data_IF_243585611198
#
_entry.id   IF_243585611198
#
_cell.length_a   1.000
_cell.length_b   1.000
_cell.length_c   1.000
_cell.angle_alpha   90.00
_cell.angle_beta   90.00
_cell.angle_gamma   90.00
#
_symmetry.space_group_name_H-M   'P 1'
#
loop_
_entity.id
_entity.type
_entity.pdbx_description
1 polymer ?
#
# COMPACT_ATOMS: atom_id res chain seq x y z
N UNK A 1 -45.66 -30.90 -24.50
CA UNK A 1 -46.77 -31.19 -23.24
C UNK A 1 -48.00 -31.49 -24.37
N UNK A 2 -48.37 -32.95 -23.95
CA UNK A 2 -49.73 -33.33 -24.27
C UNK A 2 -49.98 -34.18 -22.99
N UNK A 3 -50.63 -33.33 -22.37
CA UNK A 3 -52.05 -34.02 -20.94
C UNK A 3 -52.20 -35.54 -21.87
N UNK A 4 -52.23 -36.34 -20.77
CA UNK A 4 -53.12 -37.53 -21.10
C UNK A 4 -54.57 -36.94 -20.85
N UNK A 5 -55.73 -37.33 -21.44
CA UNK A 5 -56.83 -37.23 -21.67
C UNK A 5 -57.08 -37.89 -20.34
N UNK A 6 -57.54 -38.02 -19.22
CA UNK A 6 -58.60 -38.46 -18.40
C UNK A 6 -59.80 -39.14 -18.91
N UNK A 7 -59.65 -39.58 -19.50
CA UNK A 7 -61.07 -40.83 -19.71
C UNK A 7 -61.45 -41.09 -18.77
N UNK A 8 -62.96 -40.33 -18.68
CA UNK A 8 -63.55 -40.32 -17.08
C UNK A 8 -64.37 -42.37 -17.58
N UNK A 9 -63.87 -43.43 -16.87
CA UNK A 9 -64.51 -43.95 -16.97
C UNK A 9 -66.02 -44.22 -16.72
N UNK A 10 -66.75 -45.39 -17.61
CA UNK A 10 -68.16 -45.50 -17.53
C UNK A 10 -68.86 -45.22 -15.83
N UNK A 11 -69.80 -44.85 -15.77
CA UNK A 11 -70.38 -44.72 -14.75
C UNK A 11 -70.77 -46.61 -14.91
N UNK A 12 -71.13 -47.49 -13.58
CA UNK A 12 -71.53 -48.51 -12.97
C UNK A 12 -72.88 -48.04 -13.07
N UNK A 13 -73.60 -47.97 -14.05
CA UNK A 13 -75.10 -48.01 -14.57
C UNK A 13 -75.68 -49.09 -15.39
N UNK A 14 -75.16 -50.53 -14.69
CA UNK A 14 -76.02 -51.82 -15.36
C UNK A 14 -76.44 -53.05 -14.69
N UNK A 15 -77.58 -52.17 -13.52
CA UNK A 15 -78.68 -53.01 -12.73
C UNK A 15 -79.36 -53.77 -14.19
N UNK A 16 -79.81 -55.32 -14.53
CA UNK A 16 -80.30 -55.62 -15.02
C UNK A 16 -82.14 -55.41 -14.58
N UNK A 17 -82.62 -54.52 -15.20
CA UNK A 17 -84.02 -54.07 -14.97
C UNK A 17 -84.79 -54.92 -14.71
N UNK A 18 -85.80 -54.87 -14.01
CA UNK A 18 -86.75 -56.09 -13.86
C UNK A 18 -87.59 -55.84 -15.11
N UNK A 19 -87.92 -56.82 -15.73
CA UNK A 19 -89.45 -57.40 -16.46
C UNK A 19 -90.27 -57.64 -15.53
N UNK A 20 -91.64 -56.71 -15.37
CA UNK A 20 -92.77 -56.75 -15.15
C UNK A 20 -93.44 -58.26 -15.75
N UNK A 21 -93.89 -58.87 -14.78
CA UNK A 21 -94.88 -59.75 -15.06
C UNK A 21 -96.45 -59.59 -13.88
N UNK A 22 -97.18 -60.31 -14.27
CA UNK A 22 -98.70 -59.41 -14.22
C UNK A 22 -99.01 -59.67 -12.39
N UNK A 23 -99.77 -59.01 -12.08
CA UNK A 23 -100.69 -58.80 -10.73
C UNK A 23 -101.33 -60.18 -10.51
N UNK A 24 -101.28 -61.03 -9.69
CA UNK A 24 -102.15 -61.89 -9.18
C UNK A 24 -102.40 -62.36 -7.58
N UNK A 25 -103.36 -62.23 -6.91
CA UNK A 25 -103.87 -62.46 -5.96
C UNK A 25 -103.30 -62.51 -4.51
N UNK A 26 -103.05 -61.81 -3.35
CA UNK A 26 -102.71 -62.08 -2.00
C UNK A 26 -103.94 -62.61 -1.44
N UNK A 27 -103.30 -63.41 -0.38
CA UNK A 27 -103.86 -64.54 0.13
C UNK A 27 -102.87 -63.80 1.56
N UNK A 28 -103.29 -63.35 2.18
CA UNK A 28 -103.21 -63.07 3.79
C UNK A 28 -102.91 -64.33 4.78
N UNK A 29 -101.99 -65.13 4.76
CA UNK A 29 -101.15 -66.07 5.30
C UNK A 29 -100.65 -64.72 6.78
N UNK A 30 -100.95 -64.93 7.61
CA UNK A 30 -100.30 -64.07 8.99
C UNK A 30 -99.03 -65.26 8.98
N UNK A 31 -97.65 -64.60 8.95
CA UNK A 31 -96.47 -65.54 8.85
C UNK A 31 -95.80 -65.57 10.05
N UNK A 32 -95.60 -66.85 10.47
CA UNK A 32 -94.46 -66.82 11.69
C UNK A 32 -93.16 -66.03 12.08
N UNK A 33 -93.00 -65.88 12.71
CA UNK A 33 -91.14 -64.79 12.87
C UNK A 33 -90.51 -65.20 11.61
N UNK A 34 -90.27 -65.13 10.82
CA UNK A 34 -89.21 -65.59 10.00
C UNK A 34 -87.85 -64.98 10.36
N UNK A 35 -86.94 -65.61 10.73
CA UNK A 35 -85.27 -66.15 11.13
C UNK A 35 -84.56 -65.33 10.21
N UNK A 36 -83.49 -65.03 10.40
CA UNK A 36 -82.52 -64.59 9.61
C UNK A 36 -81.61 -65.99 9.37
N UNK A 37 -81.38 -65.86 7.70
CA UNK A 37 -81.04 -67.79 7.28
C UNK A 37 -79.63 -67.62 7.77
N UNK A 38 -79.44 -68.73 8.46
CA UNK A 38 -77.98 -69.50 8.63
C UNK A 38 -77.05 -69.73 7.44
N UNK A 39 -75.74 -69.57 7.73
CA UNK A 39 -74.87 -69.82 6.61
C UNK A 39 -74.86 -71.23 5.96
N UNK A 40 -75.07 -72.23 7.13
CA UNK A 40 -75.43 -73.84 7.00
C UNK A 40 -76.58 -73.81 5.80
N UNK A 41 -77.35 -72.96 5.63
CA UNK A 41 -78.96 -73.12 5.44
C UNK A 41 -78.36 -72.49 3.74
N UNK A 42 -77.67 -71.67 3.59
CA UNK A 42 -77.74 -71.29 2.32
C UNK A 42 -77.21 -71.76 0.96
N UNK A 43 -77.67 -71.78 -0.08
CA UNK A 43 -77.14 -72.06 -1.40
C UNK A 43 -75.36 -71.92 -1.30
N UNK A 44 -75.49 -73.48 -2.03
CA UNK A 44 -73.67 -74.04 -2.54
C UNK A 44 -73.15 -72.50 -3.17
N UNK A 45 -74.02 -71.78 -3.77
CA UNK A 45 -73.25 -70.54 -4.58
C UNK A 45 -72.98 -70.03 -3.75
N UNK A 46 -73.43 -69.34 -2.75
CA UNK A 46 -73.23 -67.92 -1.92
C UNK A 46 -71.74 -68.36 -1.14
N UNK A 47 -71.44 -69.52 -0.92
CA UNK A 47 -70.21 -69.72 0.29
C UNK A 47 -69.20 -69.06 -0.41
N UNK A 48 -68.84 -69.68 -1.58
CA UNK A 48 -67.35 -68.84 -1.93
C UNK A 48 -67.13 -67.22 -2.14
N UNK A 49 -68.67 -66.61 -2.21
CA UNK A 49 -68.18 -65.21 -2.43
C UNK A 49 -68.30 -64.60 -0.85
N UNK A 50 -69.00 -65.31 -0.19
CA UNK A 50 -69.57 -65.03 1.56
C UNK A 50 -67.40 -65.25 2.06
N UNK A 51 -67.36 -66.45 1.93
CA UNK A 51 -65.69 -66.58 2.45
C UNK A 51 -64.41 -65.79 1.74
N UNK A 52 -64.76 -65.73 0.34
CA UNK A 52 -63.52 -64.97 -0.39
C UNK A 52 -63.69 -63.38 -0.12
N UNK A 53 -64.74 -62.35 0.39
CA UNK A 53 -64.96 -61.16 0.45
C UNK A 53 -65.12 -61.13 1.73
N UNK A 54 -66.07 -61.61 2.68
CA UNK A 54 -66.30 -61.36 3.87
C UNK A 54 -65.08 -61.86 4.96
N UNK A 55 -64.05 -62.79 5.02
CA UNK A 55 -63.40 -62.95 5.37
C UNK A 55 -61.38 -62.85 5.19
N UNK A 56 -61.12 -62.06 5.69
CA UNK A 56 -59.89 -61.74 4.95
C UNK A 56 -58.83 -63.16 5.29
N UNK A 57 -57.76 -63.45 4.57
CA UNK A 57 -56.88 -64.76 4.42
C UNK A 57 -56.20 -64.51 6.09
N UNK A 58 -55.48 -63.93 6.79
CA UNK A 58 -54.89 -63.67 8.09
C UNK A 58 -56.19 -64.21 8.87
N UNK A 59 -57.70 -64.23 8.69
CA UNK A 59 -59.07 -64.94 9.71
C UNK A 59 -59.18 -66.11 9.37
N UNK A 60 -58.84 -66.49 8.31
CA UNK A 60 -59.04 -67.48 7.50
C UNK A 60 -58.10 -68.82 8.09
N UNK A 61 -57.07 -68.46 8.32
CA UNK A 61 -55.60 -69.35 8.27
C UNK A 61 -55.99 -68.94 10.05
N UNK A 62 -56.49 -68.02 10.79
CA UNK A 62 -56.82 -68.80 12.39
C UNK A 62 -57.95 -69.94 12.53
N UNK A 63 -58.84 -70.06 11.55
CA UNK A 63 -60.00 -71.06 11.80
C UNK A 63 -59.77 -72.00 11.25
N UNK A 64 -58.34 -72.39 10.26
CA UNK A 64 -58.36 -72.85 9.93
C UNK A 64 -57.65 -74.14 10.65
N UNK A 65 -56.17 -73.12 11.49
CA UNK A 65 -55.87 -73.94 12.64
C UNK A 65 -56.41 -74.18 13.82
N UNK A 66 -57.79 -73.53 14.15
CA UNK A 66 -58.33 -73.83 15.34
C UNK A 66 -59.28 -74.71 15.32
N UNK A 67 -59.68 -75.04 13.91
CA UNK A 67 -61.15 -76.22 13.34
C UNK A 67 -59.99 -77.43 12.60
N UNK A 68 -58.97 -77.41 12.87
CA UNK A 68 -58.16 -78.31 12.14
C UNK A 68 -58.15 -78.89 10.68
N UNK A 69 -57.84 -77.98 10.05
CA UNK A 69 -58.31 -77.82 8.59
C UNK A 69 -57.30 -78.95 7.50
N UNK A 70 -57.40 -79.82 6.88
CA UNK A 70 -56.42 -80.62 6.13
C UNK A 70 -55.70 -79.97 5.08
N UNK A 71 -55.96 -78.95 4.61
CA UNK A 71 -54.73 -78.14 3.77
C UNK A 71 -54.36 -77.15 4.53
N UNK A 72 -53.05 -77.21 3.82
CA UNK A 72 -51.96 -76.45 4.43
C UNK A 72 -52.26 -75.35 3.90
N UNK A 73 -51.97 -74.31 5.48
CA UNK A 73 -51.75 -72.96 5.93
C UNK A 73 -51.03 -72.15 4.50
N UNK A 74 -50.07 -72.64 3.87
CA UNK A 74 -49.47 -71.98 2.92
C UNK A 74 -50.21 -71.36 1.41
N UNK A 75 -51.13 -72.71 1.27
CA UNK A 75 -51.92 -72.91 0.49
C UNK A 75 -53.66 -72.18 0.55
N UNK A 76 -53.43 -70.66 -0.16
CA UNK A 76 -54.47 -69.84 0.26
C UNK A 76 -55.96 -70.15 -0.26
N UNK A 77 -55.64 -70.73 -1.65
CA UNK A 77 -57.02 -71.69 -2.44
C UNK A 77 -57.52 -72.62 -2.10
N UNK A 78 -56.42 -73.27 -0.78
CA UNK A 78 -57.05 -74.54 -0.69
C UNK A 78 -57.86 -74.43 0.38
N UNK A 79 -57.14 -73.46 1.26
CA UNK A 79 -57.92 -73.06 3.02
C UNK A 79 -59.35 -72.82 2.46
N UNK A 80 -59.49 -71.92 1.10
CA UNK A 80 -60.69 -71.01 0.66
C UNK A 80 -61.56 -72.31 0.17
N UNK A 81 -61.12 -73.73 -0.44
CA UNK A 81 -62.41 -74.36 -1.38
C UNK A 81 -62.69 -75.36 -0.09
N UNK A 82 -61.85 -75.65 1.24
CA UNK A 82 -61.86 -76.60 2.27
C UNK A 82 -63.23 -75.50 3.34
N UNK A 83 -63.04 -74.72 3.22
CA UNK A 83 -63.92 -73.45 4.39
C UNK A 83 -65.30 -73.16 3.66
N UNK A 84 -65.03 -72.87 2.37
CA UNK A 84 -66.61 -73.45 1.68
C UNK A 84 -67.34 -74.26 1.56
N UNK A 85 -66.70 -75.48 1.28
CA UNK A 85 -67.19 -76.93 1.40
C UNK A 85 -67.28 -76.65 2.98
N UNK A 86 -66.60 -76.82 4.25
CA UNK A 86 -67.07 -76.92 5.46
C UNK A 86 -68.44 -76.07 6.20
N UNK A 87 -68.36 -74.46 5.03
CA UNK A 87 -69.92 -73.52 5.45
C UNK A 87 -70.89 -74.37 5.14
N UNK A 88 -70.94 -75.06 3.96
CA UNK A 88 -72.15 -75.59 3.46
C UNK A 88 -72.86 -76.68 4.11
N UNK A 89 -72.63 -77.24 5.67
CA UNK A 89 -73.05 -78.20 5.99
C UNK A 89 -73.23 -77.13 7.51
N UNK A 90 -74.13 -77.80 8.63
CA UNK A 90 -73.99 -77.19 10.14
C UNK A 90 -72.98 -77.94 11.18
N UNK A 91 -72.30 -77.25 11.55
CA UNK A 91 -70.98 -78.09 12.30
C UNK A 91 -70.27 -76.72 13.07
N UNK A 92 -69.28 -77.18 14.09
CA UNK A 92 -68.16 -76.24 14.79
C UNK A 92 -67.96 -75.68 14.23
N UNK A 93 -67.44 -75.22 13.10
CA UNK A 93 -66.54 -74.04 12.17
C UNK A 93 -67.69 -73.52 11.22
N UNK A 94 -68.97 -73.87 11.00
CA UNK A 94 -69.66 -73.04 10.78
C UNK A 94 -70.91 -71.90 11.16
N UNK A 95 -70.91 -72.82 12.45
CA UNK A 95 -71.54 -72.11 13.58
C UNK A 95 -70.61 -70.71 14.04
N UNK A 96 -69.58 -71.21 13.92
CA UNK A 96 -68.28 -70.42 14.48
C UNK A 96 -67.68 -69.38 13.75
N UNK A 97 -67.99 -69.42 12.36
CA UNK A 97 -68.03 -68.51 11.35
C UNK A 97 -68.97 -67.51 11.56
N UNK A 98 -70.25 -68.12 11.17
CA UNK A 98 -71.82 -67.50 11.77
C UNK A 98 -71.47 -66.16 12.45
N UNK A 99 -71.21 -66.49 13.66
CA UNK A 99 -71.13 -65.93 15.11
C UNK A 99 -70.35 -64.91 14.79
N UNK A 100 -68.97 -64.94 14.13
CA UNK A 100 -67.77 -64.71 13.85
C UNK A 100 -68.37 -62.87 12.97
N UNK A 101 -69.06 -63.63 11.57
CA UNK A 101 -69.39 -62.73 10.56
C UNK A 101 -70.77 -61.92 11.40
N UNK A 102 -71.42 -62.03 11.94
CA UNK A 102 -72.83 -61.51 12.51
C UNK A 102 -71.61 -60.61 13.47
N UNK A 103 -70.94 -60.95 14.56
CA UNK A 103 -70.12 -59.71 15.20
C UNK A 103 -69.82 -58.82 14.50
N UNK A 104 -68.71 -59.38 13.34
CA UNK A 104 -68.23 -58.18 12.56
C UNK A 104 -68.83 -57.06 11.70
N UNK A 105 -69.99 -57.52 11.68
CA UNK A 105 -71.01 -56.93 10.53
C UNK A 105 -72.23 -56.65 11.05
N UNK A 106 -72.36 -56.77 12.43
CA UNK A 106 -73.58 -56.16 13.47
C UNK A 106 -74.20 -54.88 12.78
N UNK A 107 -73.29 -53.84 12.37
CA UNK A 107 -73.69 -52.58 12.22
C UNK A 107 -74.39 -52.51 10.70
N UNK A 108 -74.15 -53.18 9.89
CA UNK A 108 -74.76 -53.46 8.54
C UNK A 108 -76.19 -54.54 9.07
N UNK A 109 -76.14 -56.03 10.30
CA UNK A 109 -77.01 -56.45 10.46
C UNK A 109 -78.19 -55.08 10.76
N UNK A 110 -77.57 -54.53 12.01
CA UNK A 110 -78.83 -53.55 12.55
C UNK A 110 -79.43 -52.53 11.19
N UNK A 111 -78.47 -51.96 10.45
CA UNK A 111 -79.50 -51.26 9.27
C UNK A 111 -80.46 -52.02 8.43
N UNK A 112 -79.63 -53.70 7.81
CA UNK A 112 -80.41 -54.27 7.04
C UNK A 112 -82.20 -54.65 7.48
N UNK A 113 -82.32 -54.63 8.77
CA UNK A 113 -83.25 -54.84 10.15
C UNK A 113 -84.54 -53.55 10.13
N UNK A 114 -83.59 -52.65 8.64
CA UNK A 114 -84.55 -51.73 8.79
C UNK A 114 -85.81 -51.96 7.63
N UNK A 115 -85.14 -53.24 7.09
CA UNK A 115 -86.00 -53.46 5.66
C UNK A 115 -87.19 -54.41 6.25
N UNK A 116 -88.24 -54.14 5.43
CA UNK A 116 -89.54 -55.12 5.78
C UNK A 116 -89.82 -55.84 4.33
N UNK A 117 -89.20 -55.48 3.75
CA UNK A 117 -89.86 -56.07 2.09
C UNK A 117 -88.58 -56.88 1.33
N UNK A 118 -88.58 -57.94 0.59
CA UNK A 118 -87.26 -58.27 -0.37
C UNK A 118 -86.77 -57.14 -1.61
N UNK A 119 -87.65 -56.61 -1.76
CA UNK A 119 -87.00 -55.34 -2.61
C UNK A 119 -86.62 -54.09 -1.90
N UNK A 120 -86.62 -54.27 -0.97
CA UNK A 120 -86.01 -53.03 0.47
C UNK A 120 -84.69 -53.44 0.56
N UNK A 121 -84.51 -54.69 0.75
CA UNK A 121 -83.42 -55.51 0.99
C UNK A 121 -82.58 -55.28 0.19
N UNK A 122 -82.96 -55.14 -1.57
CA UNK A 122 -82.09 -55.15 -2.52
C UNK A 122 -81.16 -53.93 -3.02
N UNK A 123 -82.91 -53.14 -2.88
CA UNK A 123 -82.25 -51.26 -2.93
C UNK A 123 -80.90 -51.47 -1.69
N UNK A 124 -81.69 -51.51 -0.20
CA UNK A 124 -80.40 -51.58 0.35
C UNK A 124 -78.61 -51.65 0.01
N UNK A 125 -78.80 -53.04 -0.48
CA UNK A 125 -77.73 -53.78 -1.06
C UNK A 125 -76.79 -53.22 -1.89
N UNK A 126 -77.78 -52.32 -3.45
CA UNK A 126 -77.33 -51.56 -3.99
C UNK A 126 -76.75 -50.19 -3.78
N UNK A 127 -77.62 -49.47 -2.67
CA UNK A 127 -77.08 -48.78 -2.50
C UNK A 127 -75.60 -48.36 -1.60
N UNK A 128 -75.19 -49.80 -0.70
CA UNK A 128 -74.02 -50.05 -0.24
C UNK A 128 -72.58 -50.14 -1.54
N UNK A 129 -73.36 -51.16 -2.39
CA UNK A 129 -72.41 -51.41 -3.44
C UNK A 129 -72.10 -50.47 -4.09
N UNK A 130 -72.66 -49.54 -4.66
CA UNK A 130 -72.20 -48.44 -5.28
C UNK A 130 -71.56 -47.62 -4.62
N UNK A 131 -71.18 -47.52 -3.61
CA UNK A 131 -70.30 -46.82 -2.48
C UNK A 131 -68.93 -47.38 -1.87
N UNK A 132 -69.07 -48.65 -3.02
CA UNK A 132 -67.54 -49.80 -2.94
C UNK A 132 -67.81 -50.49 -1.52
N UNK A 133 -68.86 -50.65 -0.88
CA UNK A 133 -68.66 -51.17 1.11
C UNK A 133 -69.82 -52.82 0.33
N UNK A 134 -68.84 -53.95 0.75
CA UNK A 134 -69.07 -54.80 -0.42
C UNK A 134 -69.47 -56.35 0.86
N UNK A 135 -68.20 -56.46 1.86
CA UNK A 135 -68.36 -57.81 2.57
C UNK A 135 -69.66 -57.37 3.74
N UNK A 136 -69.91 -56.36 4.48
CA UNK A 136 -70.41 -56.57 4.99
C UNK A 136 -72.43 -56.17 4.85
N UNK A 137 -72.48 -55.33 4.01
CA UNK A 137 -73.70 -55.38 2.95
C UNK A 137 -74.15 -56.55 2.54
N UNK A 138 -73.40 -57.54 2.19
CA UNK A 138 -73.32 -58.87 1.32
C UNK A 138 -74.16 -59.69 2.42
N UNK A 139 -72.99 -59.86 3.72
CA UNK A 139 -73.94 -60.80 4.95
C UNK A 139 -74.56 -60.16 4.91
N UNK A 140 -75.10 -59.15 5.63
CA UNK A 140 -76.42 -58.77 5.73
C UNK A 140 -77.37 -59.32 4.75
N UNK A 141 -77.03 -58.76 3.56
CA UNK A 141 -78.48 -58.81 2.50
C UNK A 141 -78.97 -60.56 2.89
N UNK A 142 -77.36 -61.35 2.31
CA UNK A 142 -77.32 -62.63 2.04
C UNK A 142 -78.51 -63.68 2.56
N UNK A 143 -77.93 -63.17 4.45
CA UNK A 143 -79.33 -63.68 5.61
C UNK A 143 -80.30 -63.14 6.16
N UNK A 144 -80.69 -61.85 5.25
CA UNK A 144 -81.89 -61.35 5.53
C UNK A 144 -82.97 -61.93 5.88
N UNK A 145 -83.79 -61.73 6.54
CA UNK A 145 -85.56 -62.78 6.92
C UNK A 145 -86.56 -62.56 5.65
N UNK A 146 -85.82 -61.68 4.98
CA UNK A 146 -86.98 -61.16 3.89
C UNK A 146 -86.88 -61.36 2.50
N UNK A 147 -85.21 -61.32 2.39
CA UNK A 147 -84.45 -61.65 0.84
C UNK A 147 -85.34 -62.83 0.39
N UNK A 148 -85.75 -63.10 -0.83
CA UNK A 148 -85.90 -64.18 -1.41
C UNK A 148 -85.35 -64.70 -2.66
N UNK A 149 -85.63 -65.64 -3.08
CA UNK A 149 -83.98 -66.47 -4.31
C UNK A 149 -83.94 -65.15 -5.38
N UNK A 150 -85.29 -64.96 -5.84
CA UNK A 150 -84.76 -64.17 -7.05
C UNK A 150 -83.50 -63.20 -6.68
N UNK A 151 -83.32 -62.29 -5.59
CA UNK A 151 -83.42 -61.39 -4.98
C UNK A 151 -81.37 -61.76 -4.83
N UNK A 152 -81.24 -63.27 -4.39
CA UNK A 152 -80.11 -63.38 -3.61
C UNK A 152 -79.45 -63.68 -4.85
N UNK A 153 -79.86 -64.80 -6.29
CA UNK A 153 -79.45 -64.64 -7.13
C UNK A 153 -78.44 -63.54 -7.97
N UNK A 154 -79.45 -62.91 -8.18
CA UNK A 154 -79.11 -61.24 -8.46
C UNK A 154 -77.94 -60.96 -7.44
N UNK A 155 -78.15 -61.25 -6.19
CA UNK A 155 -76.60 -60.42 -5.79
C UNK A 155 -75.61 -61.40 -5.75
N UNK A 156 -75.69 -62.09 -5.99
CA UNK A 156 -74.56 -63.14 -6.64
C UNK A 156 -74.03 -62.94 -7.72
N UNK A 157 -75.00 -62.42 -9.17
CA UNK A 157 -73.99 -62.55 -10.17
C UNK A 157 -73.90 -60.79 -10.47
N UNK A 158 -74.28 -59.92 -9.53
CA UNK A 158 -73.55 -58.75 -9.60
C UNK A 158 -72.12 -59.04 -8.48
N UNK A 159 -72.22 -59.88 -7.82
CA UNK A 159 -70.70 -59.74 -7.30
C UNK A 159 -69.72 -60.74 -8.04
N UNK A 160 -70.45 -61.94 -8.71
CA UNK A 160 -69.72 -62.51 -9.75
C UNK A 160 -68.95 -62.02 -10.48
N UNK A 161 -69.72 -61.02 -11.48
CA UNK A 161 -68.73 -59.77 -12.41
C UNK A 161 -68.31 -58.91 -11.46
N UNK A 162 -68.22 -58.33 -10.02
CA UNK A 162 -67.07 -57.30 -9.43
C UNK A 162 -65.84 -57.81 -9.92
N UNK A 163 -66.16 -59.62 -9.20
CA UNK A 163 -64.75 -60.09 -8.94
C UNK A 163 -63.96 -60.46 -10.34
N UNK A 164 -64.56 -60.77 -11.71
CA UNK A 164 -64.30 -60.67 -12.72
C UNK A 164 -63.41 -59.17 -13.09
N UNK A 165 -64.39 -58.15 -12.77
CA UNK A 165 -63.55 -56.75 -13.32
C UNK A 165 -62.68 -56.46 -12.30
N UNK A 166 -62.28 -56.76 -10.98
CA UNK A 166 -61.88 -56.61 -10.37
C UNK A 166 -59.91 -57.12 -10.47
N UNK A 167 -60.44 -58.45 -10.93
CA UNK A 167 -58.75 -58.73 -11.62
C UNK A 167 -58.51 -58.04 -12.79
N UNK A 168 -59.55 -57.96 -13.63
CA UNK A 168 -59.01 -57.08 -15.30
C UNK A 168 -58.40 -55.70 -14.79
N UNK A 169 -59.22 -54.88 -13.61
CA UNK A 169 -58.67 -54.18 -13.24
C UNK A 169 -57.13 -53.83 -12.44
N UNK A 170 -57.01 -55.02 -11.43
CA UNK A 170 -56.16 -55.48 -10.95
C UNK A 170 -54.39 -55.49 -12.52
N UNK A 171 -54.95 -56.08 -13.10
CA UNK A 171 -53.96 -56.32 -14.43
C UNK A 171 -53.68 -55.30 -14.91
N UNK A 172 -54.59 -54.34 -15.13
CA UNK A 172 -54.44 -53.90 -16.02
C UNK A 172 -53.44 -52.38 -14.81
N UNK A 173 -53.65 -52.74 -13.84
CA UNK A 173 -53.18 -51.14 -12.78
C UNK A 173 -51.66 -51.99 -12.25
N UNK A 174 -51.18 -53.04 -12.68
CA UNK A 174 -50.40 -54.07 -12.61
C UNK A 174 -48.53 -53.91 -14.46
N UNK A 175 -50.06 -53.61 -15.45
CA UNK A 175 -49.08 -53.42 -16.24
C UNK A 175 -48.83 -52.02 -16.51
N UNK A 176 -49.50 -51.11 -15.93
CA UNK A 176 -49.09 -49.32 -15.91
C UNK A 176 -48.54 -49.13 -14.87
N UNK A 177 -47.99 -49.82 -13.94
CA UNK A 177 -46.84 -49.98 -13.01
C UNK A 177 -45.80 -50.27 -13.64
N UNK A 178 -45.67 -51.47 -13.92
CA UNK A 178 -43.81 -52.12 -14.82
C UNK A 178 -43.81 -50.89 -15.96
N UNK A 179 -44.91 -50.26 -16.81
CA UNK A 179 -44.68 -49.53 -17.90
C UNK A 179 -44.10 -48.52 -16.59
N UNK A 180 -44.56 -47.53 -15.67
CA UNK A 180 -44.08 -46.66 -14.81
C UNK A 180 -42.54 -47.04 -14.39
N UNK A 181 -42.48 -48.64 -14.25
CA UNK A 181 -41.20 -48.52 -13.57
C UNK A 181 -39.80 -48.71 -15.09
N UNK A 182 -40.95 -48.80 -15.81
CA UNK A 182 -39.61 -49.04 -16.90
C UNK A 182 -39.16 -47.48 -17.52
N UNK A 183 -40.02 -46.58 -17.45
CA UNK A 183 -39.85 -45.57 -17.76
C UNK A 183 -39.43 -44.82 -16.99
N UNK A 184 -39.22 -45.45 -15.59
CA UNK A 184 -38.12 -44.25 -14.64
C UNK A 184 -37.15 -44.79 -14.90
N UNK A 185 -36.47 -46.60 -14.70
CA UNK A 185 -35.42 -46.84 -15.77
C UNK A 185 -34.71 -46.02 -16.53
N UNK A 186 -35.03 -45.76 -17.71
CA UNK A 186 -34.90 -45.32 -18.92
C UNK A 186 -34.57 -43.67 -18.30
N UNK A 187 -35.41 -43.09 -17.91
CA UNK A 187 -34.98 -41.68 -17.36
C UNK A 187 -34.18 -41.28 -16.17
N UNK A 188 -33.54 -42.17 -15.20
CA UNK A 188 -32.87 -42.20 -14.74
C UNK A 188 -31.56 -42.96 -15.44
N UNK A 189 -31.34 -43.31 -16.53
CA UNK A 189 -30.20 -43.84 -17.27
C UNK A 189 -29.77 -42.56 -18.22
N UNK A 190 -31.07 -42.06 -18.88
CA UNK A 190 -30.37 -40.63 -19.46
C UNK A 190 -30.10 -39.67 -18.55
N UNK A 191 -31.00 -39.42 -17.49
CA UNK A 191 -30.11 -38.40 -16.59
C UNK A 191 -28.49 -38.62 -16.10
N UNK A 192 -28.32 -39.78 -15.68
CA UNK A 192 -27.08 -39.98 -15.30
C UNK A 192 -25.83 -39.96 -16.75
N UNK A 193 -26.52 -40.10 -17.97
CA UNK A 193 -25.30 -40.06 -19.43
C UNK A 193 -25.21 -38.35 -19.24
N UNK A 194 -26.33 -37.47 -18.82
CA UNK A 194 -26.46 -35.94 -19.12
C UNK A 194 -25.92 -35.64 -17.79
N UNK A 195 -25.98 -35.90 -17.03
CA UNK A 195 -24.93 -35.71 -15.41
C UNK A 195 -22.90 -35.93 -15.85
N UNK A 196 -22.72 -37.28 -16.47
CA UNK A 196 -21.45 -37.40 -16.98
C UNK A 196 -20.85 -36.48 -18.25
N UNK A 197 -21.82 -36.52 -19.29
CA UNK A 197 -21.57 -35.16 -20.23
C UNK A 197 -21.44 -33.89 -19.81
N UNK A 198 -22.10 -33.41 -18.87
CA UNK A 198 -21.61 -32.28 -18.14
C UNK A 198 -20.72 -31.76 -17.10
N UNK A 199 -20.66 -33.07 -16.67
CA UNK A 199 -19.36 -32.83 -15.22
C UNK A 199 -17.66 -32.82 -16.10
N UNK A 200 -18.05 -33.90 -17.86
CA UNK A 200 -16.55 -33.46 -18.28
C UNK A 200 -16.75 -32.32 -19.47
N UNK A 201 -17.60 -32.17 -19.84
CA UNK A 201 -17.41 -30.43 -20.17
C UNK A 201 -17.08 -29.12 -18.94
N UNK A 202 -17.59 -29.61 -17.80
CA UNK A 202 -17.18 -28.58 -16.96
C UNK A 202 -16.09 -29.00 -16.56
N UNK A 203 -15.30 -29.85 -16.64
CA UNK A 203 -13.98 -29.85 -16.17
C UNK A 203 -12.98 -29.56 -17.66
N UNK A 204 -13.33 -29.92 -18.64
CA UNK A 204 -13.04 -29.20 -19.95
C UNK A 204 -12.67 -27.72 -19.96
N UNK A 205 -13.77 -26.90 -19.85
CA UNK A 205 -14.06 -25.80 -19.57
C UNK A 205 -13.19 -24.84 -18.65
N UNK A 206 -13.59 -25.34 -17.54
CA UNK A 206 -12.48 -24.92 -16.27
C UNK A 206 -10.87 -25.14 -16.48
N UNK A 207 -10.26 -26.17 -17.24
CA UNK A 207 -9.07 -26.56 -17.45
C UNK A 207 -8.47 -25.13 -18.85
N UNK A 208 -9.61 -24.86 -19.74
CA UNK A 208 -9.34 -23.89 -20.53
C UNK A 208 -9.43 -22.61 -19.82
N UNK A 209 -10.16 -22.24 -18.92
CA UNK A 209 -10.30 -20.99 -18.12
C UNK A 209 -9.04 -21.08 -17.31
N UNK A 210 -8.58 -21.78 -16.83
CA UNK A 210 -7.17 -21.85 -16.24
C UNK A 210 -6.19 -22.01 -16.96
N UNK A 211 -5.84 -22.12 -17.95
CA UNK A 211 -4.62 -22.00 -19.27
C UNK A 211 -4.93 -20.70 -19.59
N UNK A 212 -6.26 -20.01 -19.93
CA UNK A 212 -5.93 -18.79 -20.29
C UNK A 212 -5.61 -17.56 -19.78
N UNK A 213 -6.00 -17.90 -17.78
CA UNK A 213 -5.73 -17.47 -16.58
C UNK A 213 -4.04 -17.18 -17.02
N UNK A 214 -3.69 -18.00 -16.82
CA UNK A 214 -2.06 -18.38 -17.01
C UNK A 214 -1.46 -17.87 -17.83
N UNK A 215 -1.83 -17.72 -19.45
CA UNK A 215 -1.71 -16.93 -20.00
C UNK A 215 -1.35 -15.74 -20.54
N UNK A 216 -2.57 -15.21 -19.65
CA UNK A 216 -2.48 -13.94 -19.21
C UNK A 216 -1.57 -13.52 -18.03
N UNK A 217 -1.41 -13.90 -17.23
CA UNK A 217 -0.57 -13.63 -16.44
C UNK A 217 1.12 -14.04 -16.88
N UNK A 218 1.25 -14.61 -17.74
CA UNK A 218 2.55 -15.14 -18.28
C UNK A 218 2.47 -13.33 -19.38
N UNK A 219 2.19 -12.80 -19.92
CA UNK A 219 1.61 -11.96 -20.54
C UNK A 219 2.12 -10.32 -20.19
N UNK A 220 1.60 -10.37 -19.38
CA UNK A 220 1.29 -9.49 -18.18
C UNK A 220 2.70 -8.99 -17.07
N UNK A 221 3.02 -10.40 -16.94
CA UNK A 221 4.74 -10.39 -16.62
C UNK A 221 5.59 -9.76 -17.64
N UNK A 222 5.68 -10.49 -19.06
CA UNK A 222 6.32 -10.10 -20.08
C UNK A 222 5.83 -8.35 -20.43
N UNK A 223 4.56 -7.82 -20.31
CA UNK A 223 4.75 -6.52 -20.06
C UNK A 223 5.58 -5.44 -19.81
N UNK A 224 4.91 -6.43 -18.20
CA UNK A 224 6.18 -5.55 -16.93
C UNK A 224 7.56 -5.68 -17.49
N UNK A 225 8.25 -6.58 -17.86
CA UNK A 225 9.57 -6.56 -18.15
C UNK A 225 9.84 -5.82 -18.93
N UNK A 226 9.30 -5.43 -20.23
CA UNK A 226 9.33 -4.90 -21.50
C UNK A 226 9.45 -3.71 -21.05
N UNK A 227 8.19 -2.71 -20.21
CA UNK A 227 8.56 -1.64 -19.89
C UNK A 227 9.66 -1.25 -19.07
N UNK A 228 10.31 -2.23 -17.94
CA UNK A 228 11.50 -1.55 -17.26
C UNK A 228 12.63 -1.72 -18.64
N UNK A 229 12.66 -2.42 -18.99
CA UNK A 229 13.35 -2.78 -20.55
C UNK A 229 13.40 -1.42 -21.24
N UNK A 230 12.29 -0.84 -21.62
CA UNK A 230 12.24 0.56 -22.16
C UNK A 230 12.53 1.72 -21.31
N UNK A 231 12.21 1.95 -19.74
CA UNK A 231 12.88 2.54 -18.89
C UNK A 231 14.10 2.94 -19.13
N UNK A 232 14.86 1.16 -18.75
CA UNK A 232 16.31 1.40 -18.40
C UNK A 232 16.57 1.48 -19.92
N UNK A 233 16.32 1.47 -21.32
CA UNK A 233 17.15 2.00 -22.40
C UNK A 233 16.86 3.48 -22.47
N UNK A 234 15.70 4.04 -22.46
CA UNK A 234 15.36 5.84 -22.32
C UNK A 234 16.50 6.25 -21.16
N UNK A 235 16.90 5.89 -20.16
CA UNK A 235 17.92 6.28 -19.15
C UNK A 235 19.74 6.39 -19.70
N UNK A 236 20.12 5.22 -20.86
CA UNK A 236 21.10 5.23 -21.51
C UNK A 236 21.08 6.09 -22.16
N UNK A 237 19.80 5.81 -23.62
CA UNK A 237 19.82 7.06 -24.76
C UNK A 237 19.52 8.50 -24.42
N UNK A 238 19.33 8.49 -23.03
CA UNK A 238 19.39 10.06 -22.82
C UNK A 238 20.75 10.75 -22.92
N UNK A 239 21.81 10.01 -22.59
CA UNK A 239 23.05 10.22 -22.90
C UNK A 239 23.77 11.32 -21.79
N UNK A 240 22.73 11.31 -20.87
CA UNK A 240 23.25 12.57 -19.47
C UNK A 240 24.61 11.82 -19.23
N UNK A 241 24.63 10.61 -18.55
CA UNK A 241 26.06 10.00 -17.91
C UNK A 241 27.35 10.64 -19.59
N UNK A 242 26.87 10.00 -20.49
CA UNK A 242 27.77 10.43 -21.16
C UNK A 242 28.55 12.01 -21.42
N UNK A 243 27.33 13.19 -21.14
CA UNK A 243 27.50 14.49 -21.04
C UNK A 243 28.01 14.97 -19.87
N UNK A 244 27.74 14.48 -18.92
CA UNK A 244 28.29 14.77 -17.31
C UNK A 244 29.85 14.14 -17.38
N UNK A 245 30.18 13.11 -18.11
CA UNK A 245 31.44 12.57 -18.02
C UNK A 245 32.51 13.41 -18.77
N UNK A 246 31.75 13.76 -20.50
CA UNK A 246 32.43 14.89 -21.22
C UNK A 246 32.66 16.34 -20.43
N UNK A 247 31.52 16.92 -19.94
CA UNK A 247 31.76 18.03 -19.15
C UNK A 247 32.97 17.81 -17.88
N UNK A 248 32.64 16.65 -17.11
CA UNK A 248 33.93 16.37 -16.26
C UNK A 248 35.34 16.09 -16.94
N UNK A 249 35.70 15.91 -17.98
CA UNK A 249 36.93 15.63 -18.82
C UNK A 249 36.75 17.30 -19.38
N UNK A 250 36.32 18.08 -19.77
CA UNK A 250 37.05 19.44 -20.20
C UNK A 250 36.70 20.61 -19.47
N UNK A 251 36.60 20.04 -18.03
CA UNK A 251 37.00 20.95 -16.63
C UNK A 251 38.36 20.21 -16.59
N UNK A 252 38.64 18.92 -16.51
CA UNK A 252 39.77 18.32 -16.43
C UNK A 252 41.18 19.23 -17.34
N UNK A 253 41.04 18.66 -18.58
CA UNK A 253 41.62 18.93 -19.71
C UNK A 253 41.85 20.68 -19.55
N UNK A 254 41.11 21.45 -19.04
CA UNK A 254 40.78 22.94 -18.64
C UNK A 254 41.96 23.18 -17.75
N UNK A 255 41.39 22.55 -16.04
CA UNK A 255 42.57 22.82 -15.30
C UNK A 255 43.88 22.04 -14.92
N UNK A 256 44.49 21.00 -16.20
CA UNK A 256 45.84 20.50 -16.08
C UNK A 256 46.52 21.57 -17.58
N UNK A 257 45.55 21.99 -18.11
CA UNK A 257 46.62 22.92 -18.81
C UNK A 257 47.03 24.34 -18.26
N UNK A 258 46.01 24.58 -17.28
CA UNK A 258 46.21 26.07 -16.94
C UNK A 258 47.69 25.45 -15.44
N UNK A 259 47.29 23.98 -14.77
CA UNK A 259 48.74 23.88 -14.22
C UNK A 259 49.95 23.64 -15.00
N UNK A 260 49.84 23.27 -16.52
CA UNK A 260 50.77 22.98 -17.33
C UNK A 260 51.26 24.61 -17.05
N UNK A 261 50.84 25.46 -17.89
CA UNK A 261 50.98 27.15 -17.28
C UNK A 261 51.63 27.98 -16.51
N UNK A 262 50.99 27.08 -15.18
CA UNK A 262 51.26 27.45 -13.93
C UNK A 262 52.92 27.22 -13.72
N UNK A 263 53.13 25.91 -14.25
CA UNK A 263 54.16 25.29 -14.09
C UNK A 263 55.42 25.72 -14.72
N UNK A 264 55.01 26.30 -16.07
CA UNK A 264 56.26 26.94 -17.27
C UNK A 264 56.43 28.52 -16.33
N UNK A 265 55.40 28.90 -16.25
CA UNK A 265 55.70 30.29 -15.31
C UNK A 265 56.82 30.19 -13.63
N UNK A 266 56.41 29.27 -13.04
CA UNK A 266 57.35 28.77 -11.86
C UNK A 266 58.42 28.51 -12.21
N UNK A 267 59.41 27.79 -13.66
CA UNK A 267 60.32 27.28 -13.72
C UNK A 267 60.94 28.48 -14.37
N UNK A 268 60.13 29.40 -14.71
CA UNK A 268 61.09 31.05 -15.59
C UNK A 268 61.42 31.81 -14.36
N UNK A 269 60.30 32.21 -13.36
CA UNK A 269 60.62 32.60 -12.31
C UNK A 269 61.65 32.09 -11.59
N UNK A 270 62.12 31.23 -11.58
CA UNK A 270 63.24 30.06 -10.31
C UNK A 270 64.49 30.52 -11.18
N UNK A 271 64.52 30.58 -13.26
CA UNK A 271 65.08 30.96 -13.66
C UNK A 271 66.01 32.31 -13.42
N UNK A 272 64.52 33.23 -13.18
CA UNK A 272 65.16 34.74 -13.23
C UNK A 272 65.50 35.36 -11.47
N UNK A 273 64.88 34.06 -10.86
CA UNK A 273 65.80 34.14 -9.50
C UNK A 273 66.71 33.51 -8.75
N UNK A 274 67.04 32.69 -9.82
CA UNK A 274 68.87 32.34 -9.53
C UNK A 274 69.56 33.31 -10.22
N UNK A 275 69.19 34.28 -11.64
CA UNK A 275 70.19 35.06 -12.28
C UNK A 275 70.04 36.15 -11.38
N UNK A 276 69.11 36.95 -10.66
CA UNK A 276 69.35 37.66 -9.61
C UNK A 276 70.36 37.71 -8.57
N UNK A 277 69.96 36.23 -8.32
CA UNK A 277 71.00 35.57 -6.92
C UNK A 277 72.41 35.72 -7.77
N UNK A 278 73.06 35.62 -8.46
CA UNK A 278 74.32 35.37 -9.02
C UNK A 278 74.32 37.16 -9.27
N UNK A 279 73.50 37.75 -9.41
CA UNK A 279 73.97 38.88 -10.02
C UNK A 279 74.27 40.15 -8.42
N UNK A 280 73.64 40.03 -7.40
CA UNK A 280 73.71 40.24 -6.04
C UNK A 280 75.20 39.78 -5.50
N UNK A 281 75.63 38.66 -5.86
CA UNK A 281 76.52 38.01 -5.78
C UNK A 281 78.03 38.84 -6.20
N UNK A 282 77.77 39.26 -7.56
CA UNK A 282 78.74 39.74 -8.09
C UNK A 282 78.90 41.01 -7.80
N UNK A 283 77.65 41.77 -7.55
CA UNK A 283 77.23 43.01 -6.63
C UNK A 283 78.54 43.25 -5.17
N UNK A 284 77.87 42.31 -4.22
CA UNK A 284 78.09 41.98 -3.30
C UNK A 284 80.03 42.11 -3.60
N UNK A 285 80.65 41.22 -4.22
CA UNK A 285 82.08 41.26 -4.52
C UNK A 285 82.62 42.32 -5.14
N UNK A 286 81.74 43.31 -5.85
CA UNK A 286 82.37 44.46 -6.03
C UNK A 286 82.34 45.61 -5.22
N UNK A 287 81.70 45.79 -4.10
CA UNK A 287 81.06 46.38 -3.01
C UNK A 287 82.59 46.11 -2.31
N UNK A 288 82.81 44.66 -1.89
CA UNK A 288 84.19 44.28 -0.95
C UNK A 288 85.06 44.81 -1.52
N UNK A 289 85.55 44.50 -2.93
CA UNK A 289 86.41 45.17 -3.68
C UNK A 289 86.66 46.52 -3.70
N UNK A 290 85.63 47.63 -3.53
CA UNK A 290 85.67 48.68 -3.70
C UNK A 290 85.92 49.23 -2.27
N UNK A 291 85.43 48.24 -0.78
CA UNK A 291 85.84 48.59 0.43
C UNK A 291 87.41 48.81 0.56
N UNK A 292 87.84 47.45 -0.10
CA UNK A 292 89.20 46.98 0.27
C UNK A 292 90.36 48.05 -0.84
N UNK A 293 89.73 48.76 -1.79
CA UNK A 293 90.22 49.66 -2.65
C UNK A 293 90.35 51.30 -1.48
N UNK A 294 89.15 51.46 -0.90
CA UNK A 294 89.16 52.36 0.08
C UNK A 294 89.96 52.41 0.94
N UNK A 295 90.09 51.22 1.77
CA UNK A 295 90.68 50.83 2.83
C UNK A 295 92.65 50.79 2.37
N UNK A 296 93.03 50.80 1.57
CA UNK A 296 93.97 50.60 1.16
C UNK A 296 94.61 52.65 0.84
N UNK A 297 93.69 52.48 0.13
CA UNK A 297 93.45 54.38 -0.14
C UNK A 297 94.34 55.62 1.36
N UNK A 298 92.73 54.89 1.96
CA UNK A 298 92.98 55.61 3.66
C UNK A 298 94.37 55.18 4.22
N UNK A 299 94.88 53.89 4.31
CA UNK A 299 95.75 53.60 5.01
C UNK A 299 96.89 54.33 3.59
N UNK A 300 96.95 54.32 2.95
CA UNK A 300 98.04 55.91 2.14
C UNK A 300 97.99 57.12 2.51
N UNK A 301 97.31 57.54 2.50
CA UNK A 301 96.67 58.61 3.36
C UNK A 301 96.80 58.43 4.44
N UNK A 302 97.07 57.84 5.61
CA UNK A 302 97.55 57.95 6.92
C UNK A 302 99.08 57.61 7.20
N UNK A 303 99.97 57.32 5.57
CA UNK A 303 101.42 57.17 5.97
C UNK A 303 102.05 58.47 5.31
N UNK A 304 101.14 59.00 4.24
CA UNK A 304 101.73 60.53 3.70
C UNK A 304 101.60 61.94 4.84
N UNK A 305 100.75 61.29 6.13
CA UNK A 305 100.83 62.73 6.85
C UNK A 305 101.47 62.24 8.57
N UNK A 306 102.61 61.43 8.35
CA UNK A 306 103.44 60.99 9.36
C UNK A 306 104.96 61.53 9.21
N UNK A 307 105.09 62.38 8.68
CA UNK A 307 106.53 62.99 8.68
C UNK A 307 106.33 64.38 8.20
N UNK A 308 106.84 65.44 9.35
CA UNK A 308 106.85 67.19 9.24
C UNK A 308 105.42 67.26 9.37
N UNK A 309 104.83 67.92 10.86
CA UNK A 309 105.10 68.73 11.68
C UNK A 309 105.43 70.20 11.49
N UNK A 310 103.96 71.13 12.79
CA UNK A 310 104.55 71.82 13.38
C UNK A 310 104.18 72.71 14.70
N UNK A 311 104.99 72.70 15.21
CA UNK A 311 104.82 72.95 16.58
C UNK A 311 104.34 74.38 16.45
N UNK A 312 103.95 74.50 17.99
CA UNK A 312 103.42 75.73 18.86
C UNK A 312 102.94 76.87 18.65
N UNK A 313 101.53 77.15 18.75
CA UNK A 313 101.14 77.82 19.85
C UNK A 313 101.55 79.84 19.24
N UNK A 314 100.35 80.62 19.70
CA UNK A 314 100.62 81.89 20.18
C UNK A 314 100.00 82.64 19.69
N UNK A 315 98.68 83.29 19.56
CA UNK A 315 98.89 85.02 19.86
C UNK A 315 99.08 86.11 18.74
N UNK A 316 97.99 86.97 18.84
CA UNK A 316 97.17 87.87 20.01
C UNK A 316 96.56 88.61 18.89
N UNK A 317 95.56 89.75 19.47
CA UNK A 317 95.32 91.14 19.71
C UNK A 317 93.96 91.06 18.46
N UNK A 318 92.88 92.44 19.41
CA UNK A 318 93.21 92.86 20.98
C UNK A 318 91.50 93.42 20.76
N UNK A 319 90.83 93.60 22.09
CA UNK A 319 89.94 94.80 22.19
C UNK A 319 88.59 95.45 21.31
N UNK A 320 87.71 95.37 21.99
CA UNK A 320 86.40 96.21 22.04
C UNK A 320 85.89 95.78 22.94
N UNK A 321 85.98 96.31 24.19
CA UNK A 321 84.21 96.36 24.75
C UNK A 321 83.42 97.38 23.76
N UNK A 322 81.91 96.76 23.28
CA UNK A 322 81.22 96.92 22.95
C UNK A 322 79.32 96.05 23.23
N UNK A 323 78.76 96.59 24.08
CA UNK A 323 77.67 96.09 24.43
C UNK A 323 76.56 96.49 23.10
N UNK A 324 76.27 95.15 22.79
CA UNK A 324 75.50 95.31 21.09
C UNK A 324 74.89 93.91 20.82
N UNK A 325 73.94 93.53 21.62
CA UNK A 325 73.31 92.13 20.92
C UNK A 325 74.02 91.35 19.77
N UNK A 326 74.24 90.44 20.79
CA UNK A 326 75.29 89.09 19.33
C UNK A 326 73.70 88.22 18.53
N UNK A 327 73.93 88.15 17.07
CA UNK A 327 72.52 87.89 17.36
C UNK A 327 71.82 86.54 17.63
N UNK A 328 70.94 85.97 17.90
CA UNK A 328 70.39 85.08 18.36
C UNK A 328 70.39 83.91 17.30
N UNK A 329 70.25 82.71 16.87
CA UNK A 329 69.65 81.66 16.09
C UNK A 329 69.18 80.96 16.96
N UNK A 330 67.84 80.25 16.58
CA UNK A 330 67.18 79.41 17.31
C UNK A 330 67.22 77.98 16.92
N UNK A 331 67.62 76.54 16.87
CA UNK A 331 67.55 75.46 16.11
C UNK A 331 66.45 75.03 16.81
N UNK A 332 65.57 74.67 16.14
CA UNK A 332 64.13 73.91 16.71
C UNK A 332 64.36 72.60 16.17
N UNK A 333 64.58 71.13 16.65
CA UNK A 333 64.43 70.07 16.58
C UNK A 333 66.22 69.79 16.57
N UNK A 334 66.62 68.36 15.95
CA UNK A 334 67.77 67.79 16.39
C UNK A 334 68.22 67.13 16.88
N UNK A 335 69.32 66.68 17.53
CA UNK A 335 69.72 65.45 18.59
C UNK A 335 70.06 66.04 19.02
N UNK A 336 69.51 66.23 20.38
CA UNK A 336 70.22 66.96 21.71
C UNK A 336 71.64 66.30 22.38
N UNK A 337 71.79 65.00 22.24
CA UNK A 337 73.09 64.37 22.31
C UNK A 337 74.04 65.23 21.57
N UNK A 338 74.23 66.26 20.22
CA UNK A 338 74.47 67.00 19.52
C UNK A 338 74.62 68.30 19.89
N UNK A 339 73.72 69.01 20.46
CA UNK A 339 73.70 70.11 20.99
C UNK A 339 74.89 70.82 21.52
N UNK A 340 76.01 70.47 22.19
CA UNK A 340 77.09 71.01 22.62
C UNK A 340 77.77 71.37 21.68
N UNK A 341 77.82 70.21 20.62
CA UNK A 341 79.19 70.49 19.30
C UNK A 341 78.06 71.69 18.10
N UNK A 342 76.93 71.66 18.58
CA UNK A 342 76.18 72.92 17.57
C UNK A 342 76.44 74.34 18.12
N UNK A 343 76.49 74.44 19.54
CA UNK A 343 77.06 75.69 20.56
C UNK A 343 78.29 76.14 19.89
N UNK A 344 78.92 75.19 20.13
CA UNK A 344 80.17 75.08 20.41
C UNK A 344 80.61 76.38 18.17
N UNK A 345 79.87 75.24 17.60
CA UNK A 345 79.94 75.68 15.93
C UNK A 345 79.68 77.38 15.63
N UNK A 346 78.30 77.64 16.50
CA UNK A 346 77.24 78.83 16.67
C UNK A 346 78.48 79.71 17.11
N UNK A 347 79.09 79.76 18.13
CA UNK A 347 79.52 80.58 18.96
C UNK A 347 81.23 80.59 18.17
N UNK A 348 81.78 79.54 17.05
CA UNK A 348 82.91 80.37 16.34
C UNK A 348 82.46 81.08 14.92
N UNK A 349 81.44 81.11 14.74
CA UNK A 349 80.59 82.10 14.53
C UNK A 349 80.21 83.34 14.81
N UNK A 350 80.39 83.60 15.86
CA UNK A 350 79.65 84.68 16.71
C UNK A 350 78.36 85.16 17.02
N UNK A 351 77.97 83.37 16.95
CA UNK A 351 76.40 83.69 16.77
C UNK A 351 76.06 83.10 17.99
N UNK A 352 74.61 83.50 19.21
CA UNK A 352 74.47 82.47 20.12
C UNK A 352 73.38 81.41 19.39
N UNK A 353 73.47 80.36 20.18
CA UNK A 353 71.87 79.28 19.73
C UNK A 353 71.52 78.86 21.07
N UNK A 354 70.47 79.32 20.91
CA UNK A 354 69.24 78.91 21.33
C UNK A 354 68.19 77.59 21.21
N UNK A 355 67.96 76.33 21.55
CA UNK A 355 67.06 75.58 21.19
C UNK A 355 66.05 75.14 21.92
N UNK A 356 64.98 74.72 21.31
CA UNK A 356 63.89 73.91 21.41
C UNK A 356 63.87 71.98 20.76
N UNK A 357 63.15 71.63 21.31
CA UNK A 357 63.69 70.50 20.63
C UNK A 357 62.29 69.75 19.54
N UNK A 358 61.94 70.49 19.15
CA UNK A 358 61.17 70.32 17.98
C UNK A 358 59.47 69.70 18.41
N UNK A 359 59.50 69.73 19.64
CA UNK A 359 57.56 69.36 19.93
C UNK A 359 57.97 68.12 20.77
N UNK A 360 58.75 67.19 21.28
CA UNK A 360 59.38 65.77 21.74
C UNK A 360 58.76 65.81 23.31
N UNK A 361 59.79 66.85 24.08
CA UNK A 361 59.50 67.23 25.33
C UNK A 361 58.76 68.54 25.72
N UNK A 362 59.58 69.84 24.89
CA UNK A 362 59.12 70.97 25.46
C UNK A 362 57.68 71.20 24.94
N UNK A 363 57.09 72.35 25.24
CA UNK A 363 55.56 72.58 24.77
C UNK A 363 55.82 73.75 23.71
N UNK A 364 54.85 72.90 22.91
CA UNK A 364 54.74 74.05 21.67
C UNK A 364 54.44 75.29 21.92
N UNK A 365 53.82 75.88 22.87
CA UNK A 365 53.29 77.04 23.31
C UNK A 365 54.65 77.55 23.27
N UNK A 366 55.67 77.05 23.79
CA UNK A 366 56.90 78.43 23.96
C UNK A 366 57.22 78.70 22.45
N UNK A 367 57.10 78.12 21.61
CA UNK A 367 57.98 78.26 20.04
C UNK A 367 57.65 79.55 19.63
N UNK A 368 56.63 80.50 19.86
CA UNK A 368 56.22 81.44 19.32
C UNK A 368 57.39 82.74 19.70
N UNK A 369 57.49 82.69 21.17
CA UNK A 369 58.10 83.23 22.26
C UNK A 369 59.72 83.30 21.42
N UNK A 370 60.08 82.27 21.57
CA UNK A 370 61.41 81.42 20.87
C UNK A 370 62.08 81.99 19.53
N UNK A 371 61.04 82.17 18.59
CA UNK A 371 61.09 82.31 17.05
C UNK A 371 61.45 83.86 17.30
N UNK A 372 60.21 84.81 17.94
CA UNK A 372 60.19 85.83 17.74
C UNK A 372 61.15 86.40 18.25
N UNK A 373 62.26 86.08 19.35
CA UNK A 373 63.11 86.54 19.98
C UNK A 373 64.56 86.43 19.25
N UNK A 374 64.06 85.51 18.37
CA UNK A 374 65.35 84.83 17.42
C UNK A 374 65.83 85.64 15.71
N UNK A 375 66.98 85.61 15.70
CA UNK A 375 67.28 86.45 14.39
C UNK A 375 67.19 85.28 13.28
N UNK A 376 67.37 84.56 13.21
CA UNK A 376 66.95 83.53 12.30
C UNK A 376 66.78 81.80 12.86
N UNK A 377 66.16 80.85 12.35
CA UNK A 377 65.59 79.57 13.09
C UNK A 377 66.43 78.60 11.94
N UNK A 378 67.07 77.82 12.56
CA UNK A 378 67.26 76.40 11.54
C UNK A 378 66.47 74.91 12.00
N UNK A 379 65.94 74.43 11.42
CA UNK A 379 64.90 73.34 11.51
C UNK A 379 65.38 71.91 10.65
N UNK A 380 66.13 70.99 11.41
CA UNK A 380 66.19 69.84 10.40
C UNK A 380 64.65 68.89 10.66
N UNK A 381 64.50 69.09 9.33
CA UNK A 381 63.20 68.41 8.97
C UNK A 381 62.89 66.70 9.36
N UNK A 382 63.98 66.55 9.49
CA UNK A 382 63.98 64.56 9.80
C UNK A 382 64.16 64.76 11.14
N UNK A 383 63.82 65.54 12.54
CA UNK A 383 64.13 65.64 14.04
C UNK A 383 63.21 66.93 14.47
N UNK A 384 62.29 66.78 14.15
CA UNK A 384 61.02 68.07 14.15
C UNK A 384 59.29 67.34 14.39
N UNK A 385 59.03 67.42 15.03
CA UNK A 385 57.08 66.94 15.41
C UNK A 385 56.18 67.51 13.94
N UNK A 386 55.38 66.72 13.33
CA UNK A 386 54.73 67.11 12.26
C UNK A 386 54.32 68.56 12.89
N UNK A 387 53.75 68.75 13.85
CA UNK A 387 53.21 69.41 14.69
C UNK A 387 54.10 71.45 14.94
N UNK A 388 55.39 71.01 15.20
CA UNK A 388 56.35 71.64 15.20
C UNK A 388 56.46 72.53 13.83
N UNK A 389 57.11 71.58 12.98
CA UNK A 389 57.55 71.48 11.75
C UNK A 389 56.44 73.14 11.11
N UNK A 390 55.26 72.79 10.90
CA UNK A 390 54.18 73.43 10.67
C UNK A 390 53.95 74.52 11.14
N UNK A 391 54.13 74.66 12.38
CA UNK A 391 54.26 75.75 13.22
C UNK A 391 55.91 76.89 12.95
N UNK A 392 56.73 76.37 12.92
CA UNK A 392 57.78 77.34 12.55
C UNK A 392 57.72 77.21 11.02
N UNK A 393 57.09 77.17 10.46
CA UNK A 393 56.83 77.36 8.78
C UNK A 393 55.89 78.77 8.99
N UNK A 394 55.12 78.58 9.88
CA UNK A 394 54.05 79.84 9.71
C UNK A 394 54.66 81.05 10.56
N UNK A 395 55.30 80.22 11.66
CA UNK A 395 55.48 81.70 12.36
C UNK A 395 56.34 82.39 11.67
N UNK A 396 57.52 81.64 11.32
CA UNK A 396 58.74 82.27 10.16
C UNK A 396 58.16 83.72 9.19
N UNK A 397 57.41 82.58 9.15
CA UNK A 397 56.60 83.11 7.36
C UNK A 397 56.01 84.68 7.90
N UNK A 398 55.27 84.60 8.87
CA UNK A 398 53.83 85.35 9.42
C UNK A 398 54.90 86.88 9.95
N UNK A 399 56.17 86.55 10.87
CA UNK A 399 56.59 87.53 11.26
C UNK A 399 58.16 87.84 10.46
N UNK A 400 57.83 87.47 9.42
CA UNK A 400 59.42 87.56 8.32
C UNK A 400 60.65 87.27 9.33
N UNK A 401 60.84 86.11 9.95
CA UNK A 401 62.01 85.33 10.48
C UNK A 401 62.53 84.32 9.50
N UNK A 402 64.42 85.11 9.10
CA UNK A 402 64.76 83.89 8.16
C UNK A 402 64.33 82.94 8.43
N UNK A 403 64.09 81.65 7.58
CA UNK A 403 63.99 80.48 8.47
C UNK A 403 64.73 79.11 7.21
N UNK A 404 65.83 78.45 7.82
CA UNK A 404 66.03 77.42 6.95
C UNK A 404 65.93 75.97 6.93
N UNK A 405 65.36 75.02 6.05
CA UNK A 405 64.70 73.69 6.53
C UNK A 405 65.80 73.07 5.55
N UNK A 406 66.16 71.75 6.72
CA UNK A 406 67.70 70.96 5.56
C UNK A 406 66.88 69.25 6.16
N UNK A 407 67.43 68.62 5.25
CA UNK A 407 67.56 67.59 5.43
C UNK A 407 69.04 66.67 6.00
N UNK A 408 68.84 65.79 7.42
CA UNK A 408 70.05 65.41 8.00
C UNK A 408 70.44 65.56 9.65
N UNK A 409 71.39 64.72 10.04
CA UNK A 409 70.89 64.98 11.45
C UNK A 409 72.54 65.07 12.10
N UNK A 410 73.62 65.33 10.96
CA UNK A 410 74.73 65.38 11.62
C UNK A 410 75.16 66.92 11.72
N UNK A 411 76.53 66.54 12.26
CA UNK A 411 77.42 68.03 12.81
C UNK A 411 77.86 68.63 11.13
N UNK A 412 78.40 68.09 10.50
CA UNK A 412 78.39 68.41 9.13
C UNK A 412 77.15 68.76 8.21
N UNK A 413 76.18 68.41 8.01
CA UNK A 413 74.92 68.99 7.63
C UNK A 413 74.25 70.57 8.80
N UNK A 414 74.53 70.03 10.22
CA UNK A 414 74.37 71.50 11.07
C UNK A 414 75.42 72.35 10.43
N UNK A 415 76.92 72.59 10.22
CA UNK A 415 77.73 73.38 10.04
C UNK A 415 77.51 73.90 8.28
N UNK A 416 76.78 73.04 7.74
CA UNK A 416 76.63 73.55 6.09
C UNK A 416 75.17 73.92 5.99
N UNK A 417 74.54 74.15 7.03
CA UNK A 417 72.91 74.78 7.25
C UNK A 417 73.15 76.37 8.03
N UNK A 418 73.91 76.19 8.69
CA UNK A 418 74.61 77.03 9.09
C UNK A 418 75.07 78.28 8.74
N UNK A 419 76.10 77.78 7.96
CA UNK A 419 76.89 78.65 6.70
C UNK A 419 75.84 79.07 5.52
N UNK A 420 74.77 78.66 5.38
CA UNK A 420 73.37 78.54 4.63
C UNK A 420 72.78 79.87 5.04
N UNK A 421 72.19 79.74 6.09
CA UNK A 421 71.39 81.20 6.75
C UNK A 421 72.47 82.32 7.24
N UNK A 422 73.10 82.17 7.38
CA UNK A 422 74.56 83.34 7.51
C UNK A 422 74.97 84.49 5.99
N UNK A 423 75.05 83.13 4.91
CA UNK A 423 75.36 83.67 3.71
C UNK A 423 73.68 83.85 3.03
N UNK A 424 72.40 84.35 3.49
CA UNK A 424 71.45 84.82 3.30
C UNK A 424 70.28 83.47 2.39
N UNK A 425 70.85 82.25 2.22
CA UNK A 425 70.28 81.37 1.42
C UNK A 425 69.51 80.27 2.46
N UNK A 426 68.13 81.00 2.67
CA UNK A 426 66.74 80.92 3.56
C UNK A 426 65.83 79.87 2.67
N UNK A 427 65.16 78.89 3.19
CA UNK A 427 63.80 78.22 2.48
C UNK A 427 62.56 79.03 2.72
N UNK A 428 62.76 80.04 3.85
CA UNK A 428 61.69 80.92 3.94
C UNK A 428 62.44 82.60 4.14
N UNK A 429 62.19 83.45 3.30
CA UNK A 429 62.76 84.71 3.12
C UNK A 429 61.89 85.59 4.07
N UNK A 430 62.52 86.21 5.09
CA UNK A 430 61.67 87.51 5.73
C UNK A 430 62.54 88.50 4.77
N UNK A 431 61.51 89.16 4.21
CA UNK A 431 61.63 90.41 3.73
C UNK A 431 61.00 91.72 4.49
N UNK A 432 61.50 92.59 5.04
CA UNK A 432 60.83 93.59 5.20
C UNK A 432 60.56 94.37 4.76
N UNK A 433 60.14 95.53 4.26
CA UNK A 433 60.31 97.32 3.97
C UNK A 433 61.08 98.05 5.46
#
# INVERSE_FOLDING_TARGET
MNSPVIEKQPSFDTWPQARKLPETITVEITPSPIKRTKIWDLNRTFHCPIIGICISTPELERFAQRFHFDAPISHTHALHVEAVCRAASRNRFSEAIHKYLDKQYQGYIKQFESAKSDDEVLLLWQHYFSQGKIAGPLWAALTHKRIGDASQARIHDCIHMHMHQAVIDLASAQARLLESEQMLLETTGTLEKYKQQHATRESRLRTQLNQALAEIKRLQACQQEAEMLRQRLEKLESCQAMHAMGQRLMRLTTENEQLRIKAEGAKQLDQAYKRAKQDLFAIQHQCDNLRKERDALEQLLLTQHADHGNDADGSKASATDDTGSCPCILCVGGKITLLPKYRALARQMGLELAHHDGGQEDALSRLPEMIYSAHAVICPTDCVSHAAYYQVKRLCRLSHIPCLLFKGMGVSSFATALTRITTGNTTIHGTAM
#
